data_IF_236386847608
#
_entry.id   IF_236386847608
#
_cell.length_a   1.000
_cell.length_b   1.000
_cell.length_c   1.000
_cell.angle_alpha   90.00
_cell.angle_beta   90.00
_cell.angle_gamma   90.00
#
_symmetry.space_group_name_H-M   'P 1'
#
loop_
_entity.id
_entity.type
_entity.pdbx_description
1 polymer ?
#
# COMPACT_ATOMS: atom_id res chain seq x y z
N UNK A 1 -57.86 -41.61 -5.94
CA UNK A 1 -56.69 -40.87 -6.60
C UNK A 1 -57.06 -39.31 -6.56
N UNK A 2 -56.18 -38.72 -6.11
CA UNK A 2 -54.49 -37.80 -6.36
C UNK A 2 -53.65 -37.94 -5.23
N UNK A 3 -52.77 -38.61 -5.27
CA UNK A 3 -51.02 -38.00 -5.02
C UNK A 3 -51.24 -36.61 -5.48
N UNK A 4 -50.39 -35.96 -4.84
CA UNK A 4 -48.91 -35.18 -5.28
C UNK A 4 -48.88 -34.34 -4.86
N UNK A 5 -47.33 -33.89 -4.20
CA UNK A 5 -46.09 -33.19 -3.70
C UNK A 5 -46.28 -31.87 -3.17
N UNK A 6 -45.43 -31.62 -1.86
CA UNK A 6 -44.67 -30.63 -1.45
C UNK A 6 -44.03 -29.92 -2.16
N UNK A 7 -43.68 -28.73 -2.29
CA UNK A 7 -42.73 -28.22 -3.36
C UNK A 7 -42.44 -26.99 -2.23
N UNK A 8 -41.29 -27.43 -1.47
CA UNK A 8 -40.84 -26.23 -0.72
C UNK A 8 -39.79 -26.29 -1.62
N UNK A 9 -40.44 -24.30 -1.57
CA UNK A 9 -39.88 -23.44 -2.26
C UNK A 9 -38.59 -22.49 -1.52
N UNK A 10 -37.41 -23.69 -1.62
CA UNK A 10 -36.27 -22.79 -1.24
C UNK A 10 -36.04 -22.31 -2.12
N UNK A 11 -36.12 -20.72 -1.75
CA UNK A 11 -35.97 -19.68 -2.63
C UNK A 11 -34.26 -19.37 -2.24
N UNK A 12 -33.50 -19.78 -3.48
CA UNK A 12 -31.83 -19.55 -3.89
C UNK A 12 -31.51 -17.99 -2.58
N UNK A 13 -30.86 -18.35 -2.05
CA UNK A 13 -29.63 -17.37 -1.20
C UNK A 13 -28.53 -17.30 -2.11
N UNK A 14 -28.75 -16.05 -3.24
CA UNK A 14 -27.68 -15.68 -4.25
C UNK A 14 -26.76 -15.14 -3.27
N UNK A 15 -25.81 -16.32 -2.45
CA UNK A 15 -24.25 -15.68 -2.02
C UNK A 15 -23.71 -15.04 -3.13
N UNK A 16 -23.79 -13.90 -2.75
CA UNK A 16 -22.55 -12.55 -3.33
C UNK A 16 -21.11 -12.90 -2.65
N UNK A 17 -20.46 -14.07 -4.11
CA UNK A 17 -19.42 -14.57 -3.44
C UNK A 17 -18.41 -13.02 -3.67
N UNK A 18 -18.66 -12.27 -2.75
CA UNK A 18 -17.77 -10.92 -3.10
C UNK A 18 -16.15 -11.55 -3.24
N UNK A 19 -15.39 -11.64 -5.29
CA UNK A 19 -14.10 -11.81 -4.92
C UNK A 19 -13.87 -10.67 -4.44
N UNK A 20 -13.08 -10.74 -3.70
CA UNK A 20 -11.93 -9.74 -2.94
C UNK A 20 -10.91 -9.26 -3.32
N UNK A 21 -10.06 -8.44 -3.70
CA UNK A 21 -8.40 -7.81 -4.34
C UNK A 21 -7.47 -9.03 -3.57
N UNK A 22 -7.12 -9.88 -4.99
CA UNK A 22 -6.13 -11.08 -4.96
C UNK A 22 -4.99 -10.09 -4.72
N UNK A 23 -4.52 -9.57 -3.62
CA UNK A 23 -3.01 -9.05 -3.64
C UNK A 23 -2.18 -9.99 -3.35
N UNK A 24 -0.94 -8.91 -4.17
CA UNK A 24 0.34 -9.86 -3.87
C UNK A 24 1.22 -8.87 -3.77
N UNK A 25 2.71 -9.44 -3.03
CA UNK A 25 3.70 -8.25 -3.30
C UNK A 25 4.16 -7.61 -4.36
N UNK A 26 4.68 -6.78 -4.01
CA UNK A 26 5.27 -6.05 -5.54
C UNK A 26 6.73 -6.70 -5.25
N UNK A 27 7.64 -6.67 -6.34
CA UNK A 27 8.85 -7.04 -6.27
C UNK A 27 9.39 -6.60 -7.64
N UNK A 28 10.82 -6.72 -7.48
CA UNK A 28 11.64 -6.00 -8.21
C UNK A 28 11.66 -6.70 -9.58
N UNK A 29 11.63 -8.04 -9.11
CA UNK A 29 11.71 -9.17 -10.65
C UNK A 29 10.27 -8.51 -11.50
N UNK A 30 9.04 -8.10 -10.52
CA UNK A 30 8.01 -8.20 -11.19
C UNK A 30 8.04 -6.57 -11.89
N UNK A 31 8.91 -5.46 -11.28
CA UNK A 31 9.09 -4.14 -11.66
C UNK A 31 9.89 -4.11 -13.14
N UNK A 32 10.77 -5.25 -13.09
CA UNK A 32 11.88 -5.39 -13.80
C UNK A 32 10.87 -5.98 -15.64
N UNK A 33 10.22 -7.26 -15.38
CA UNK A 33 9.59 -8.32 -16.11
C UNK A 33 8.71 -7.21 -16.95
N UNK A 34 8.16 -6.10 -16.07
CA UNK A 34 6.71 -5.27 -17.46
C UNK A 34 7.40 -4.17 -17.27
N UNK A 35 9.03 -4.41 -17.47
CA UNK A 35 9.23 -2.66 -17.76
C UNK A 35 8.74 -1.27 -17.33
N UNK A 36 8.00 -1.53 -16.17
CA UNK A 36 7.06 -0.54 -15.69
C UNK A 36 7.75 1.08 -15.29
N UNK A 37 6.88 2.14 -16.04
CA UNK A 37 7.33 3.22 -16.02
C UNK A 37 6.56 4.18 -14.66
N UNK A 38 7.40 5.18 -14.74
CA UNK A 38 6.71 5.88 -13.35
C UNK A 38 4.64 6.08 -14.15
N UNK A 39 4.65 6.63 -15.23
CA UNK A 39 3.31 6.56 -15.50
C UNK A 39 1.94 5.29 -15.38
N UNK A 40 2.79 4.23 -15.57
CA UNK A 40 2.04 2.60 -15.14
C UNK A 40 1.96 2.36 -13.72
N UNK A 41 2.77 3.05 -12.85
CA UNK A 41 2.93 2.58 -11.34
C UNK A 41 1.86 3.55 -10.69
N UNK A 42 1.98 5.22 -11.33
CA UNK A 42 0.88 5.82 -10.57
C UNK A 42 -0.64 5.89 -11.29
N UNK A 43 -0.58 4.65 -12.20
CA UNK A 43 -1.93 4.10 -11.70
C UNK A 43 -2.03 2.86 -11.40
N UNK A 44 -1.15 2.11 -10.41
CA UNK A 44 -1.39 1.03 -9.63
C UNK A 44 -1.84 1.62 -8.43
N UNK A 45 -3.15 0.89 -7.48
CA UNK A 45 -3.29 0.95 -6.20
C UNK A 45 -2.49 -0.09 -5.11
N UNK A 46 -1.54 0.93 -4.53
CA UNK A 46 -0.67 -0.16 -3.73
C UNK A 46 -1.20 -0.40 -2.43
N UNK A 47 -0.88 -1.44 -1.74
CA UNK A 47 -1.39 -1.48 -0.11
C UNK A 47 -0.27 -1.89 0.60
N UNK A 48 -0.09 -1.85 2.06
CA UNK A 48 0.92 -1.97 2.64
C UNK A 48 0.45 -3.59 3.47
N UNK A 49 1.25 -4.28 3.51
CA UNK A 49 1.24 -5.46 3.94
C UNK A 49 1.21 -5.81 5.29
N UNK A 50 1.38 -4.94 6.63
CA UNK A 50 1.33 -4.59 7.45
C UNK A 50 1.27 -3.14 8.28
N UNK A 51 1.09 -3.25 9.52
CA UNK A 51 0.67 -2.03 10.30
C UNK A 51 2.30 -0.76 9.79
N UNK A 52 2.31 -0.03 9.39
CA UNK A 52 3.46 0.69 9.81
C UNK A 52 3.12 1.91 10.98
N UNK A 53 4.49 1.57 11.93
CA UNK A 53 4.29 2.48 13.23
C UNK A 53 5.37 3.77 13.05
N UNK A 54 4.68 4.64 12.94
CA UNK A 54 5.69 6.06 13.00
C UNK A 54 5.45 6.97 14.38
N UNK A 55 6.91 7.12 15.14
CA UNK A 55 6.61 7.92 16.36
C UNK A 55 7.49 8.81 16.25
N UNK A 56 7.60 9.52 17.37
CA UNK A 56 8.29 10.95 18.05
C UNK A 56 8.40 11.44 19.09
N UNK A 57 9.40 11.77 19.77
CA UNK A 57 9.05 11.89 21.60
C UNK A 57 8.06 13.23 21.67
N UNK A 58 7.40 13.68 22.02
CA UNK A 58 6.75 14.67 22.31
C UNK A 58 7.44 15.83 23.12
N UNK A 59 8.37 16.81 22.54
CA UNK A 59 9.09 17.86 23.85
C UNK A 59 7.45 18.59 24.52
N UNK A 60 8.15 18.79 26.23
CA UNK A 60 7.26 18.80 26.89
C UNK A 60 7.09 20.57 26.89
N UNK A 61 6.67 20.81 25.26
CA UNK A 61 6.18 22.15 25.30
C UNK A 61 4.58 21.83 24.52
N UNK A 62 3.55 21.86 24.62
CA UNK A 62 2.34 21.84 23.92
C UNK A 62 2.47 21.03 22.89
N UNK A 63 2.07 19.77 22.94
CA UNK A 63 1.47 18.79 21.67
C UNK A 63 0.25 20.15 21.05
N UNK A 64 0.52 20.37 19.45
CA UNK A 64 -0.34 21.11 19.17
C UNK A 64 -0.29 19.52 18.25
N UNK A 65 -1.49 18.67 18.47
CA UNK A 65 -1.76 16.82 18.07
C UNK A 65 -1.92 18.15 16.80
N UNK A 66 -0.95 17.71 15.65
CA UNK A 66 -1.54 17.89 14.55
C UNK A 66 -1.72 16.62 13.61
N UNK A 67 -1.44 15.79 13.64
CA UNK A 67 -2.43 14.82 12.91
C UNK A 67 -1.96 13.17 13.61
N UNK A 68 -1.79 12.80 14.71
CA UNK A 68 -1.59 11.71 15.28
C UNK A 68 -2.08 11.27 16.62
N UNK A 69 -1.96 10.46 17.55
CA UNK A 69 -2.14 9.81 18.90
C UNK A 69 -1.15 9.92 19.37
N UNK A 70 -1.23 11.12 20.94
CA UNK A 70 -0.31 10.73 22.24
C UNK A 70 -0.79 9.69 22.86
N UNK A 71 0.51 9.01 22.97
CA UNK A 71 0.87 7.72 23.74
C UNK A 71 1.30 7.64 24.76
N UNK A 72 1.89 7.34 25.77
CA UNK A 72 2.47 7.49 27.16
C UNK A 72 2.90 5.98 27.07
N UNK A 73 4.13 5.53 26.34
CA UNK A 73 5.18 4.51 26.57
C UNK A 73 6.39 4.27 27.09
N UNK A 74 6.87 3.46 28.24
CA UNK A 74 7.44 3.41 29.62
C UNK A 74 8.32 5.17 29.82
N UNK A 75 7.14 5.38 30.14
CA UNK A 75 6.70 6.75 31.15
C UNK A 75 6.97 7.95 30.10
N UNK A 76 7.44 7.85 29.15
CA UNK A 76 7.58 9.03 27.65
C UNK A 76 6.41 9.10 27.10
N UNK A 77 5.93 10.50 26.56
CA UNK A 77 5.13 10.74 26.04
C UNK A 77 5.56 10.62 24.34
N UNK A 78 4.95 10.06 23.66
CA UNK A 78 5.34 10.04 22.41
C UNK A 78 3.79 10.40 21.24
N UNK A 79 4.06 10.51 20.65
CA UNK A 79 3.42 11.13 19.19
C UNK A 79 3.47 10.11 18.24
N UNK A 80 2.06 9.24 17.92
CA UNK A 80 1.89 8.15 17.12
C UNK A 80 1.20 8.09 15.75
N UNK A 81 1.92 7.93 14.88
CA UNK A 81 0.49 7.85 13.48
C UNK A 81 1.03 6.29 13.49
N UNK A 82 -0.39 5.65 13.10
CA UNK A 82 -0.46 4.38 12.57
C UNK A 82 -0.68 4.22 11.21
N UNK A 83 -0.42 3.85 10.44
CA UNK A 83 -1.23 3.14 8.75
C UNK A 83 -1.19 1.83 9.04
N UNK A 84 -2.33 1.34 9.15
CA UNK A 84 -2.81 0.15 9.26
C UNK A 84 -2.54 -0.68 8.28
N UNK A 85 -2.59 -2.13 8.39
CA UNK A 85 -2.49 -2.81 6.98
C UNK A 85 -3.76 -2.37 6.25
N UNK A 86 -3.06 -3.06 4.68
CA UNK A 86 -4.19 -2.61 3.41
C UNK A 86 -4.80 -1.49 3.42
N UNK A 87 -3.72 -0.42 4.21
CA UNK A 87 -4.19 1.29 3.62
C UNK A 87 -3.85 1.39 2.29
N UNK A 88 -4.89 2.00 1.24
CA UNK A 88 -4.69 1.92 0.02
C UNK A 88 -3.36 3.46 -0.32
N UNK A 89 -2.28 3.05 -0.92
CA UNK A 89 -1.69 4.01 -1.25
C UNK A 89 -1.10 4.60 -2.49
N UNK A 90 -0.83 5.31 -3.00
CA UNK A 90 -0.66 6.39 -4.58
C UNK A 90 0.72 6.28 -4.86
N UNK A 91 1.61 6.28 -5.72
CA UNK A 91 3.05 6.56 -6.33
C UNK A 91 2.90 8.04 -6.27
N UNK A 92 3.02 8.55 -5.76
CA UNK A 92 3.57 9.95 -5.86
C UNK A 92 5.10 10.77 -6.53
N UNK A 93 5.99 9.83 -6.30
CA UNK A 93 7.32 10.17 -7.04
C UNK A 93 8.15 9.29 -7.22
N UNK A 94 9.24 8.99 -8.21
CA UNK A 94 10.43 8.22 -8.05
C UNK A 94 11.38 9.26 -7.76
N UNK A 95 11.93 9.55 -6.63
CA UNK A 95 13.78 10.12 -6.67
C UNK A 95 14.69 9.35 -7.44
N UNK A 96 14.79 7.99 -7.39
CA UNK A 96 15.36 7.40 -8.27
C UNK A 96 14.78 6.10 -8.91
N UNK A 97 14.89 5.00 -9.29
CA UNK A 97 14.24 3.94 -10.68
C UNK A 97 13.49 2.82 -9.95
N UNK A 98 14.56 2.74 -8.27
CA UNK A 98 13.92 1.42 -7.64
C UNK A 98 13.50 1.82 -6.48
N UNK A 99 13.30 3.67 -6.21
CA UNK A 99 12.57 4.15 -4.82
C UNK A 99 11.48 4.83 -5.08
N UNK A 100 9.90 3.95 -4.73
CA UNK A 100 8.98 4.59 -4.71
C UNK A 100 8.40 5.81 -3.65
N UNK A 101 8.16 6.44 -3.63
CA UNK A 101 7.76 7.34 -2.46
C UNK A 101 5.55 7.39 -2.94
N UNK A 102 5.56 6.59 -1.60
CA UNK A 102 3.71 5.85 -1.87
C UNK A 102 3.66 6.58 -0.68
N UNK A 103 2.37 8.09 -1.36
CA UNK A 103 1.42 8.31 0.14
C UNK A 103 0.22 7.46 0.58
N UNK A 104 0.09 7.50 1.83
CA UNK A 104 -1.23 6.50 2.06
C UNK A 104 -2.18 8.02 2.96
N UNK A 105 -1.99 8.84 2.95
CA UNK A 105 -2.76 9.89 3.00
C UNK A 105 -4.17 9.99 2.53
N UNK A 106 -4.86 10.37 2.13
CA UNK A 106 -6.43 10.91 1.60
C UNK A 106 -6.23 11.95 1.37
N UNK A 107 -5.49 13.29 1.73
CA UNK A 107 -5.48 14.34 1.63
C UNK A 107 -4.41 15.15 1.00
N UNK A 108 -3.09 14.74 1.54
CA UNK A 108 -1.83 14.94 1.64
C UNK A 108 -0.66 14.50 0.94
N UNK A 109 -0.42 14.20 -0.29
CA UNK A 109 0.07 13.47 -1.11
C UNK A 109 2.16 13.94 -0.72
N UNK A 110 2.37 15.05 -0.03
CA UNK A 110 3.71 15.25 0.50
C UNK A 110 4.20 14.70 1.83
N UNK A 111 3.03 13.59 2.40
CA UNK A 111 2.86 12.62 3.38
C UNK A 111 2.89 11.16 2.38
N UNK A 112 4.73 11.43 2.42
CA UNK A 112 4.86 9.65 1.86
C UNK A 112 6.02 9.09 2.85
N UNK A 113 6.13 7.68 2.18
CA UNK A 113 6.92 6.69 2.69
C UNK A 113 7.22 6.13 1.49
N UNK A 114 8.69 5.59 2.18
CA UNK A 114 9.80 5.61 0.83
C UNK A 114 9.88 4.08 0.69
N UNK A 115 9.45 3.49 -0.10
CA UNK A 115 9.71 1.79 -0.39
C UNK A 115 11.07 1.54 -1.62
N UNK A 116 11.68 0.63 -1.38
CA UNK A 116 12.82 0.18 -2.31
C UNK A 116 12.79 -1.62 -2.10
N UNK A 117 13.35 -2.35 -3.08
CA UNK A 117 13.97 -3.22 -3.45
C UNK A 117 14.51 -3.99 -2.15
N UNK A 118 14.02 -4.86 -1.47
CA UNK A 118 15.10 -5.59 -0.36
C UNK A 118 15.83 -7.02 -1.08
N UNK A 119 16.59 -7.27 -1.06
CA UNK A 119 17.71 -8.57 -1.29
C UNK A 119 17.55 -9.42 0.29
N UNK A 120 17.30 -9.29 1.08
CA UNK A 120 16.91 -9.91 2.40
C UNK A 120 15.69 -10.59 2.46
N UNK A 121 15.00 -9.74 1.71
CA UNK A 121 13.24 -10.39 1.82
C UNK A 121 12.39 -10.46 0.39
N UNK A 122 13.47 -11.22 -0.57
CA UNK A 122 12.68 -11.42 -1.51
C UNK A 122 12.87 -10.77 -2.78
N UNK A 123 13.38 -9.73 -3.00
CA UNK A 123 13.55 -8.47 -3.55
C UNK A 123 12.17 -7.69 -3.21
N UNK A 124 11.34 -8.34 -2.50
CA UNK A 124 10.29 -6.89 -2.21
C UNK A 124 10.49 -5.87 -1.81
N UNK A 125 9.54 -5.10 -2.38
CA UNK A 125 9.44 -3.52 -1.92
C UNK A 125 9.29 -3.32 -0.66
N UNK A 126 10.10 -2.79 0.56
CA UNK A 126 9.53 -2.75 1.80
C UNK A 126 10.27 -1.53 2.16
N UNK A 127 9.74 -0.94 3.11
CA UNK A 127 9.71 0.40 4.03
C UNK A 127 11.20 1.17 3.91
N UNK A 128 11.69 1.63 3.49
CA UNK A 128 13.46 2.86 3.45
C UNK A 128 12.81 3.19 4.80
N UNK A 129 14.44 3.41 5.72
CA UNK A 129 14.78 4.21 6.27
C UNK A 129 15.80 5.53 5.65
N UNK A 130 16.34 6.64 6.26
CA UNK A 130 17.04 7.26 5.70
C UNK A 130 18.72 6.53 6.65
N UNK A 131 18.27 6.39 8.17
CA UNK A 131 19.45 6.27 8.65
C UNK A 131 18.82 5.36 9.71
N UNK A 132 19.56 3.88 9.91
CA UNK A 132 19.13 3.26 11.28
C UNK A 132 20.20 3.23 12.44
N UNK A 133 19.47 3.34 13.45
CA UNK A 133 20.21 3.66 15.08
C UNK A 133 19.63 2.05 15.69
N UNK A 134 20.69 1.15 15.89
CA UNK A 134 20.19 0.03 16.67
C UNK A 134 18.70 -0.47 16.35
N UNK A 135 17.85 -0.31 16.90
CA UNK A 135 16.25 -0.94 16.34
C UNK A 135 15.19 0.04 15.47
N UNK A 136 15.58 1.38 15.41
CA UNK A 136 14.71 2.15 15.10
C UNK A 136 15.11 2.50 13.67
N UNK A 137 14.20 2.72 12.79
CA UNK A 137 14.42 3.85 11.73
C UNK A 137 14.57 4.97 11.73
N UNK A 138 14.92 5.84 11.10
CA UNK A 138 14.44 7.26 10.97
C UNK A 138 13.82 7.29 9.44
N UNK A 139 12.56 8.00 9.53
CA UNK A 139 11.70 8.21 8.30
C UNK A 139 11.43 9.75 8.24
N UNK A 140 11.30 10.62 7.24
CA UNK A 140 10.58 11.68 7.15
C UNK A 140 8.76 11.66 6.56
N UNK A 141 8.52 12.54 6.83
CA UNK A 141 6.94 11.83 6.93
C UNK A 141 6.03 13.59 7.32
N UNK A 142 6.08 14.35 5.88
CA UNK A 142 5.33 15.36 5.56
C UNK A 142 6.06 16.36 6.39
N UNK A 143 7.50 16.29 6.03
CA UNK A 143 8.46 17.26 6.45
C UNK A 143 9.21 16.92 7.83
N UNK A 144 8.45 16.28 8.68
CA UNK A 144 8.93 16.17 10.07
C UNK A 144 9.84 14.68 10.06
N UNK A 145 10.63 14.84 11.09
CA UNK A 145 11.36 13.51 11.25
C UNK A 145 10.75 12.52 12.72
N UNK A 146 10.27 11.21 11.97
CA UNK A 146 9.59 9.92 12.74
C UNK A 146 10.92 9.06 12.71
N UNK A 147 10.63 8.11 13.61
CA UNK A 147 11.34 6.67 13.57
C UNK A 147 9.98 5.48 13.41
N UNK A 148 11.08 4.32 13.62
CA UNK A 148 9.66 3.21 13.16
C UNK A 148 10.75 2.12 13.80
N UNK A 149 10.04 1.08 13.97
CA UNK A 149 10.71 0.04 14.29
C UNK A 149 10.98 -1.31 12.83
N UNK A 150 11.40 -2.08 13.43
CA UNK A 150 12.03 -2.97 12.33
C UNK A 150 10.69 -4.08 12.40
N UNK A 151 9.36 -4.13 12.68
CA UNK A 151 8.89 -4.51 12.23
C UNK A 151 7.81 -3.83 11.37
N UNK A 152 7.81 -2.75 11.29
CA UNK A 152 7.18 -1.83 10.10
C UNK A 152 8.08 -1.82 9.08
N UNK A 153 9.32 -2.00 9.47
CA UNK A 153 10.35 -1.65 8.38
C UNK A 153 10.40 -2.69 7.05
N UNK A 154 9.64 -4.40 7.81
CA UNK A 154 9.33 -5.01 6.93
C UNK A 154 8.05 -4.74 6.23
N UNK A 155 7.58 -4.01 6.11
CA UNK A 155 6.50 -3.66 5.88
C UNK A 155 6.66 -3.74 4.04
N UNK A 156 5.54 -3.99 3.42
CA UNK A 156 5.96 -4.32 1.63
C UNK A 156 4.81 -4.10 1.06
N UNK A 157 5.39 -3.32 0.09
CA UNK A 157 3.67 -2.81 -1.44
C UNK A 157 3.33 -4.13 -1.63
N UNK A 158 1.81 -3.98 -1.83
CA UNK A 158 0.84 -5.31 -2.20
C UNK A 158 0.16 -4.74 -3.48
N UNK A 159 -0.25 -4.88 -4.18
CA UNK A 159 -1.23 -4.63 -5.47
C UNK A 159 -2.23 -5.80 -5.94
N UNK A 160 -2.91 -5.64 -6.27
CA UNK A 160 -4.42 -6.71 -6.80
C UNK A 160 -3.55 -6.69 -8.07
N UNK A 161 -3.53 -7.86 -8.72
CA UNK A 161 -3.05 -8.73 -9.47
C UNK A 161 -4.29 -8.54 -10.89
N UNK A 162 -5.52 -7.88 -10.29
CA UNK A 162 -6.22 -7.45 -11.80
C UNK A 162 -5.78 -6.44 -12.14
N UNK A 163 -5.18 -5.19 -11.30
CA UNK A 163 -4.66 -4.50 -12.10
C UNK A 163 -4.04 -4.11 -13.26
N UNK A 164 -2.90 -5.68 -13.53
CA UNK A 164 -2.35 -6.02 -14.71
C UNK A 164 -3.12 -5.83 -15.82
N UNK A 165 -3.76 -6.74 -15.77
CA UNK A 165 -5.08 -6.62 -16.70
C UNK A 165 -5.46 -5.34 -17.47
N UNK A 166 -5.74 -4.41 -16.16
CA UNK A 166 -6.20 -2.72 -16.73
C UNK A 166 -5.13 -2.47 -17.39
N UNK A 167 -3.36 -2.54 -17.07
CA UNK A 167 -2.48 -1.78 -17.81
C UNK A 167 -2.28 -2.67 -19.29
N UNK A 168 -2.48 -4.24 -19.15
CA UNK A 168 -2.03 -4.48 -20.76
C UNK A 168 -3.39 -4.43 -21.17
N UNK A 169 -4.28 -4.63 -21.06
CA UNK A 169 -5.52 -4.38 -21.99
C UNK A 169 -5.99 -3.14 -22.70
N UNK A 170 -5.13 -1.78 -22.98
CA UNK A 170 -4.88 -1.30 -23.48
C UNK A 170 -3.90 -1.76 -24.73
N UNK A 171 -4.75 -2.81 -25.05
CA UNK A 171 -4.21 -3.31 -26.64
C UNK A 171 -5.01 -2.80 -27.59
N UNK A 172 -4.83 -1.94 -28.43
CA UNK A 172 -5.32 -0.86 -29.89
C UNK A 172 -5.74 -2.37 -30.75
N UNK A 173 -6.74 -2.49 -30.92
CA UNK A 173 -7.71 -3.40 -32.00
C UNK A 173 -7.53 -2.23 -33.25
N UNK A 174 -6.86 -2.47 -33.98
CA UNK A 174 -6.86 -1.98 -35.16
C UNK A 174 -8.30 -1.97 -35.73
N UNK A 175 -8.95 -1.24 -36.42
CA UNK A 175 -10.34 -1.31 -36.95
C UNK A 175 -9.87 -1.73 -38.47
N UNK A 176 -9.28 -1.98 -39.14
CA UNK A 176 -8.77 -2.44 -40.58
C UNK A 176 -9.36 -0.99 -41.33
N UNK A 177 -9.40 -0.74 -42.58
CA UNK A 177 -8.97 0.23 -43.42
C UNK A 177 -9.95 -0.41 -44.56
N UNK A 178 -11.30 0.71 -44.70
CA UNK A 178 -11.88 0.04 -46.15
C UNK A 178 -11.54 1.24 -47.67
N UNK A 179 -11.43 0.60 -48.56
CA UNK A 179 -11.34 1.06 -49.68
C UNK A 179 -12.33 1.80 -49.87
N UNK A 180 -11.90 3.04 -50.75
CA UNK A 180 -13.33 3.74 -51.37
C UNK A 180 -13.21 3.25 -52.90
#
# INVERSE_FOLDING_TARGET
MTRTRWILMAGVAMTLAACGPSLRPFTEDFYQTYDFKEGDLKKIQFYNSRDIVLYQTAQGGNVEISEGAVKVVDGKKREEIVIPRGTPGVLVMMPKEDRFAISFDAKDSERYLMFGPNPKYGEHYTLLASDWKKYQGVITYGGEKFYTDNTSALAQLMFDVKELRRIENKTYVAKGRTVE
#
